data_IF_040203220904
#
_entry.id   IF_040203220904
#
_cell.length_a   1.000
_cell.length_b   1.000
_cell.length_c   1.000
_cell.angle_alpha   90.00
_cell.angle_beta   90.00
_cell.angle_gamma   90.00
#
_symmetry.space_group_name_H-M   'P 1'
#
loop_
_entity.id
_entity.type
_entity.pdbx_description
1 polymer ?
#
# COMPACT_ATOMS: atom_id res chain seq x y z
N UNK A 1 -25.18 -8.96 7.65
CA UNK A 1 -24.54 -9.70 7.03
C UNK A 1 -22.74 -9.33 7.15
N UNK A 2 -21.97 -10.52 7.21
CA UNK A 2 -20.48 -10.21 7.54
C UNK A 2 -19.67 -9.74 6.43
N UNK A 3 -19.12 -8.76 6.25
CA UNK A 3 -17.66 -8.41 5.30
C UNK A 3 -16.36 -7.90 6.02
N UNK A 4 -15.69 -8.70 6.30
CA UNK A 4 -14.27 -8.39 6.90
C UNK A 4 -13.46 -8.65 6.17
N UNK A 5 -12.13 -8.00 6.14
CA UNK A 5 -10.92 -8.05 5.21
C UNK A 5 -9.47 -7.68 5.94
N UNK A 6 -8.59 -8.89 6.28
CA UNK A 6 -7.35 -8.68 6.96
C UNK A 6 -6.48 -8.88 6.13
N UNK A 7 -5.43 -7.68 6.41
CA UNK A 7 -3.80 -8.02 5.52
C UNK A 7 -3.01 -7.51 6.29
N UNK A 8 -1.67 -7.99 6.03
CA UNK A 8 -0.89 -7.82 6.19
C UNK A 8 0.17 -7.54 5.10
N UNK A 9 0.65 -6.25 5.21
CA UNK A 9 1.77 -6.43 3.99
C UNK A 9 2.35 -5.07 4.05
N UNK A 10 3.39 -4.81 2.75
CA UNK A 10 4.11 -3.89 2.92
C UNK A 10 3.78 -2.88 1.45
N UNK A 11 3.70 -1.11 1.65
CA UNK A 11 3.49 -0.69 0.95
C UNK A 11 4.40 -0.57 -0.43
N UNK A 12 3.92 -0.43 -1.33
CA UNK A 12 4.86 -0.49 -2.92
C UNK A 12 5.34 0.41 -3.51
N UNK A 13 4.50 2.11 -3.11
CA UNK A 13 5.16 3.29 -3.02
C UNK A 13 4.63 4.32 -1.86
N UNK A 14 5.25 5.15 -1.73
CA UNK A 14 4.50 6.08 -0.96
C UNK A 14 3.48 6.66 -1.24
N UNK A 15 2.94 6.90 -0.13
CA UNK A 15 1.16 6.93 0.05
C UNK A 15 1.03 8.04 0.13
N UNK A 16 -0.05 9.08 -0.79
CA UNK A 16 -0.59 10.30 -1.67
C UNK A 16 -1.69 10.68 -0.84
N UNK A 17 -1.80 11.64 -0.19
CA UNK A 17 -3.04 12.24 0.32
C UNK A 17 -3.53 13.29 -0.87
N UNK A 18 -4.92 12.74 -1.02
CA UNK A 18 -5.79 13.18 -2.22
C UNK A 18 -6.92 14.08 -1.40
N UNK A 19 -7.20 14.73 -1.57
CA UNK A 19 -8.88 15.63 -1.19
C UNK A 19 -9.26 15.89 -2.05
N UNK A 20 -10.82 15.06 -2.31
CA UNK A 20 -12.34 15.30 -2.85
C UNK A 20 -12.72 16.58 -3.38
N UNK A 21 -13.52 16.80 -3.63
CA UNK A 21 -14.41 18.29 -4.63
C UNK A 21 -14.99 18.43 -3.17
N UNK A 22 -15.54 17.64 -2.39
CA UNK A 22 -16.16 16.96 -1.44
C UNK A 22 -15.38 17.78 -0.09
N UNK A 23 -13.84 17.98 -0.18
CA UNK A 23 -12.97 18.78 0.77
C UNK A 23 -12.87 17.40 1.94
N UNK A 24 -13.20 15.85 1.26
CA UNK A 24 -12.85 14.59 2.17
C UNK A 24 -11.35 14.22 1.74
N UNK A 25 -10.67 14.14 2.66
CA UNK A 25 -9.28 13.16 2.87
C UNK A 25 -9.84 11.51 2.36
N UNK A 26 -8.51 11.63 1.12
CA UNK A 26 -8.55 10.10 0.74
C UNK A 26 -7.45 10.07 0.46
N UNK A 27 -6.72 8.74 0.44
CA UNK A 27 -5.58 7.85 0.31
C UNK A 27 -5.84 6.59 -0.45
N UNK A 28 -5.99 6.65 -1.67
CA UNK A 28 -5.48 5.46 -2.33
C UNK A 28 -3.97 4.52 -2.77
N UNK A 29 -3.62 3.51 -2.32
CA UNK A 29 -2.32 2.98 -2.21
C UNK A 29 -2.37 1.24 -2.50
N UNK A 30 -1.17 0.50 -2.76
CA UNK A 30 -1.30 -0.80 -2.92
C UNK A 30 -0.66 -0.81 -2.28
N UNK A 31 -1.10 -2.07 -1.24
CA UNK A 31 -0.34 -3.31 -0.30
C UNK A 31 0.02 -4.66 -1.03
N UNK A 32 1.70 -5.06 -1.52
CA UNK A 32 1.83 -6.00 -1.37
C UNK A 32 2.19 -7.16 -0.38
N UNK A 33 1.11 -7.97 -0.84
CA UNK A 33 0.79 -8.95 0.28
C UNK A 33 1.31 -10.30 -0.30
N UNK A 34 2.57 -10.99 0.37
CA UNK A 34 3.41 -11.99 0.21
C UNK A 34 2.35 -13.16 0.15
N UNK A 35 2.29 -14.17 -0.80
CA UNK A 35 1.76 -15.55 -0.56
C UNK A 35 2.73 -16.31 0.74
N UNK A 36 1.87 -17.36 1.42
CA UNK A 36 2.30 -18.16 1.49
C UNK A 36 3.00 -19.55 1.10
N UNK A 37 2.63 -19.84 -0.34
CA UNK A 37 3.19 -20.98 -0.68
C UNK A 37 4.00 -20.45 -1.71
N UNK A 38 4.83 -21.10 -1.85
CA UNK A 38 6.10 -20.75 -3.32
C UNK A 38 5.05 -21.60 -4.58
N UNK A 39 5.43 -20.74 -5.49
CA UNK A 39 4.92 -21.08 -6.98
C UNK A 39 5.88 -22.68 -7.23
N UNK A 40 5.25 -22.86 -9.08
CA UNK A 40 5.85 -24.06 -9.21
C UNK A 40 7.61 -23.62 -9.41
N UNK A 41 7.99 -22.59 -9.78
CA UNK A 41 9.48 -21.84 -9.65
C UNK A 41 10.09 -21.92 -8.46
N UNK A 42 9.34 -22.29 -7.51
CA UNK A 42 10.41 -21.67 -5.97
C UNK A 42 10.16 -20.85 -5.38
N UNK A 43 9.72 -19.29 -6.32
CA UNK A 43 9.34 -18.10 -6.12
C UNK A 43 8.06 -17.78 -5.16
N UNK A 44 8.55 -16.57 -4.39
CA UNK A 44 6.91 -16.31 -3.43
C UNK A 44 6.63 -14.91 -3.88
N UNK A 45 5.07 -15.35 -5.06
CA UNK A 45 4.61 -13.99 -4.86
C UNK A 45 4.16 -12.90 -4.03
N UNK A 46 3.92 -12.41 -4.79
CA UNK A 46 3.40 -10.95 -3.78
C UNK A 46 1.58 -10.81 -4.76
N UNK A 47 0.60 -10.53 -4.01
CA UNK A 47 -0.93 -10.33 -4.11
C UNK A 47 -0.53 -8.45 -4.01
N UNK A 48 -1.01 -7.79 -4.98
CA UNK A 48 -0.84 -6.54 -5.45
C UNK A 48 -2.58 -5.93 -4.56
N UNK A 49 -2.78 -5.54 -3.35
CA UNK A 49 -4.36 -5.16 -3.25
C UNK A 49 -4.37 -3.86 -2.72
N UNK A 50 -5.29 -3.25 -3.27
CA UNK A 50 -5.81 -1.81 -3.45
C UNK A 50 -6.53 -1.56 -2.50
N UNK A 51 -5.93 -0.51 -1.51
CA UNK A 51 -6.67 -0.34 -0.30
C UNK A 51 -7.22 1.52 -0.03
N UNK A 52 -8.04 2.11 0.39
CA UNK A 52 -8.22 3.16 0.69
C UNK A 52 -8.90 3.46 1.45
N UNK A 53 -8.25 4.56 2.39
CA UNK A 53 -8.45 4.96 3.61
C UNK A 53 -9.26 6.53 3.45
N UNK A 54 -10.06 6.89 4.00
CA UNK A 54 -10.81 8.01 4.25
C UNK A 54 -10.65 8.81 5.52
N UNK A 55 -10.98 10.29 5.35
CA UNK A 55 -10.94 10.95 6.82
C UNK A 55 -9.54 11.14 7.19
N UNK A 56 -9.58 11.50 8.69
CA UNK A 56 -8.32 11.26 9.40
C UNK A 56 -7.85 10.63 9.33
N UNK A 57 -8.12 9.26 9.41
CA UNK A 57 -7.10 8.30 9.38
C UNK A 57 -6.08 8.23 7.98
N UNK A 58 -6.26 8.81 7.24
CA UNK A 58 -5.87 9.01 5.95
C UNK A 58 -4.88 9.72 5.99
N UNK A 59 -5.01 10.93 6.73
CA UNK A 59 -3.92 12.25 6.95
C UNK A 59 -3.02 11.55 8.10
N UNK A 60 -3.25 10.97 8.98
CA UNK A 60 -2.17 10.23 9.51
C UNK A 60 -1.75 9.08 8.73
N UNK A 61 -2.23 8.21 8.47
CA UNK A 61 -1.76 7.05 7.59
C UNK A 61 -0.33 7.82 6.49
N UNK A 62 -0.60 9.10 6.01
CA UNK A 62 0.09 9.50 5.33
C UNK A 62 1.51 10.27 5.87
N UNK A 63 1.12 10.43 6.80
CA UNK A 63 1.94 10.97 7.46
C UNK A 63 2.96 10.08 8.28
N UNK A 64 2.53 8.75 8.90
CA UNK A 64 3.83 7.67 9.02
C UNK A 64 4.21 6.73 8.36
N UNK A 65 3.57 6.41 7.37
CA UNK A 65 3.55 5.60 6.37
C UNK A 65 4.54 6.16 4.93
N UNK A 66 5.76 5.42 4.66
CA UNK A 66 6.46 5.79 3.67
C UNK A 66 6.53 4.22 2.30
N UNK A 67 7.01 4.41 1.44
CA UNK A 67 7.31 3.38 0.53
C UNK A 67 7.82 2.12 1.17
N UNK A 68 7.35 1.35 1.06
CA UNK A 68 7.73 -0.13 1.92
C UNK A 68 7.14 -0.71 3.00
N UNK A 69 6.99 0.26 3.63
CA UNK A 69 6.34 0.51 5.54
C UNK A 69 5.26 -0.76 5.63
N UNK A 70 5.68 -1.95 6.78
CA UNK A 70 5.05 -2.66 7.18
C UNK A 70 3.87 -2.24 7.88
N UNK A 71 2.37 -2.48 7.39
CA UNK A 71 1.36 -2.44 8.03
C UNK A 71 0.32 -3.22 7.95
N UNK A 72 -0.67 -3.51 9.16
CA UNK A 72 -1.99 -4.46 8.96
C UNK A 72 -3.19 -3.38 8.88
N UNK A 73 -3.93 -4.23 7.98
CA UNK A 73 -5.03 -3.43 7.13
C UNK A 73 -6.09 -4.08 8.13
N UNK A 74 -7.02 -3.18 8.30
CA UNK A 74 -8.61 -4.34 8.65
C UNK A 74 -9.27 -3.21 8.21
N UNK A 75 -10.60 -3.63 7.31
CA UNK A 75 -11.13 -3.30 6.85
C UNK A 75 -12.22 -4.08 5.71
N UNK A 76 -12.85 -3.71 4.92
CA UNK A 76 -14.31 -4.85 4.12
C UNK A 76 -13.64 -4.34 2.31
N UNK A 77 -14.01 -5.86 1.80
CA UNK A 77 -14.04 -5.75 0.58
C UNK A 77 -15.19 -4.68 -0.03
N UNK A 78 -14.61 -3.85 -1.49
CA UNK A 78 -15.79 -3.25 -1.66
C UNK A 78 -15.46 -3.58 -3.48
N UNK A 79 -16.50 -3.95 -4.06
CA UNK A 79 -16.40 -3.25 -5.35
C UNK A 79 -17.28 -2.14 -5.74
N UNK A 80 -16.88 -1.48 -6.78
CA UNK A 80 -16.97 -0.48 -7.41
C UNK A 80 -17.17 -0.67 -9.11
N UNK A 81 -18.30 0.11 -9.77
CA UNK A 81 -17.71 -0.05 -11.12
C UNK A 81 -18.06 1.44 -11.95
N UNK A 82 -17.82 1.68 -12.94
CA UNK A 82 -17.43 2.97 -13.18
C UNK A 82 -17.44 3.19 -14.87
N UNK A 83 -18.30 3.89 -15.34
CA UNK A 83 -18.24 3.28 -16.93
C UNK A 83 -16.80 4.62 -17.33
N UNK A 84 -16.15 4.30 -18.39
CA UNK A 84 -15.29 5.67 -19.19
C UNK A 84 -16.15 6.36 -20.24
N UNK A 85 -14.89 7.09 -20.61
CA UNK A 85 -15.46 8.32 -21.51
C UNK A 85 -16.20 7.12 -22.91
N UNK A 86 -15.56 6.16 -23.26
CA UNK A 86 -15.86 4.99 -24.11
C UNK A 86 -16.76 3.94 -23.78
N UNK A 87 -17.57 4.52 -23.03
CA UNK A 87 -18.45 3.45 -22.82
C UNK A 87 -18.19 2.14 -21.94
N UNK A 88 -17.06 1.67 -21.68
CA UNK A 88 -16.04 0.60 -21.11
C UNK A 88 -16.82 0.66 -19.67
N UNK A 89 -17.75 -0.27 -19.19
CA UNK A 89 -17.54 -0.69 -17.51
C UNK A 89 -16.74 -1.04 -17.16
N UNK A 90 -15.87 -0.42 -16.23
CA UNK A 90 -14.84 -1.12 -15.24
C UNK A 90 -14.97 -1.40 -13.60
N UNK A 91 -14.78 -2.39 -13.49
CA UNK A 91 -14.66 -3.05 -12.54
C UNK A 91 -13.85 -2.70 -10.95
N UNK A 92 -13.80 -2.21 -10.30
CA UNK A 92 -12.50 -2.44 -9.26
C UNK A 92 -12.90 -2.69 -7.84
N UNK A 93 -12.18 -3.68 -7.46
CA UNK A 93 -12.16 -4.24 -6.35
C UNK A 93 -10.92 -3.62 -5.10
N UNK A 94 -11.66 -3.21 -4.20
CA UNK A 94 -10.70 -2.47 -3.15
C UNK A 94 -10.89 -2.41 -1.76
N UNK A 95 -10.11 -2.56 -1.24
CA UNK A 95 -10.31 -2.48 0.55
C UNK A 95 -10.41 -1.17 1.15
N UNK A 96 -11.76 -1.02 1.51
CA UNK A 96 -11.98 0.09 2.06
C UNK A 96 -11.32 -0.04 3.83
N UNK A 97 -10.70 0.55 4.14
CA UNK A 97 -9.93 0.52 5.43
C UNK A 97 -10.80 0.92 6.52
N UNK A 98 -10.67 0.48 7.38
CA UNK A 98 -11.23 1.35 9.17
C UNK A 98 -10.35 1.96 10.10
N UNK A 99 -9.11 0.07 9.90
CA UNK A 99 -8.44 0.71 10.71
C UNK A 99 -6.61 0.03 10.65
N UNK A 100 -6.12 0.60 10.68
CA UNK A 100 -4.67 0.60 10.58
C UNK A 100 -3.54 0.23 11.85
N UNK A 101 -2.67 -0.66 11.24
CA UNK A 101 -1.59 -0.30 12.44
C UNK A 101 -0.16 -0.46 11.58
N UNK A 102 0.96 0.66 11.95
CA UNK A 102 2.09 0.45 11.59
C UNK A 102 2.88 -0.87 12.58
N UNK A 103 3.70 -1.64 11.46
CA UNK A 103 4.04 -3.11 12.70
C UNK A 103 5.92 -2.51 12.51
N UNK A 104 6.37 -1.64 12.26
CA UNK A 104 7.70 -1.39 12.16
C UNK A 104 8.15 -0.03 13.23
N UNK A 105 8.77 -0.89 13.81
CA UNK A 105 9.41 0.38 14.59
C UNK A 105 10.46 1.75 14.40
N UNK A 106 10.26 2.57 14.47
CA UNK A 106 11.65 3.66 13.99
C UNK A 106 13.25 3.51 13.56
N UNK A 107 13.63 2.39 14.30
CA UNK A 107 14.84 1.51 14.62
C UNK A 107 15.03 0.72 13.05
N UNK A 108 13.66 0.08 12.85
CA UNK A 108 13.94 -0.91 11.45
C UNK A 108 13.68 0.03 10.41
N UNK A 109 12.85 1.49 10.70
CA UNK A 109 12.52 2.15 9.48
C UNK A 109 14.10 2.99 9.23
N UNK A 110 14.80 3.28 10.37
CA UNK A 110 16.37 3.65 10.36
C UNK A 110 17.35 2.85 9.35
N UNK A 111 17.44 1.85 9.90
CA UNK A 111 18.38 0.93 9.12
C UNK A 111 18.01 0.87 7.63
N UNK A 112 16.87 0.63 7.51
CA UNK A 112 16.43 0.08 6.22
C UNK A 112 16.60 1.57 5.32
N UNK A 113 16.75 3.16 6.11
CA UNK A 113 17.10 4.03 5.10
C UNK A 113 18.44 4.33 4.53
N UNK A 114 19.15 3.59 5.83
CA UNK A 114 20.88 3.55 5.63
C UNK A 114 21.51 2.50 4.57
N UNK A 115 20.87 1.35 4.25
CA UNK A 115 20.63 0.29 3.32
C UNK A 115 20.61 0.79 1.97
N UNK A 116 19.58 1.61 1.86
CA UNK A 116 19.21 2.05 0.49
C UNK A 116 19.96 3.14 0.10
N UNK A 117 21.10 3.72 1.20
CA UNK A 117 21.87 5.00 0.67
C UNK A 117 23.12 4.05 0.71
N UNK A 118 23.39 2.96 0.93
CA UNK A 118 24.63 2.07 0.75
C UNK A 118 25.13 1.92 -0.62
N UNK A 119 23.76 1.30 -0.90
CA UNK A 119 23.61 0.79 -2.28
C UNK A 119 23.59 1.82 -3.58
N UNK A 120 23.42 2.89 -3.23
CA UNK A 120 23.63 3.69 -4.12
C UNK A 120 25.17 4.77 -4.74
N UNK A 121 25.95 4.72 -3.58
CA UNK A 121 27.17 5.33 -3.37
C UNK A 121 27.72 4.01 -4.09
N UNK A 122 27.43 3.16 -4.23
CA UNK A 122 28.40 1.36 -5.47
C UNK A 122 27.92 1.49 -7.10
N UNK A 123 27.50 2.49 -6.94
CA UNK A 123 26.87 2.57 -8.97
C UNK A 123 27.77 3.57 -9.21
N UNK A 124 27.93 5.10 -8.74
CA UNK A 124 28.76 6.00 -9.37
C UNK A 124 30.29 6.35 -9.36
N UNK A 125 30.78 4.70 -8.83
CA UNK A 125 32.36 4.66 -8.70
C UNK A 125 32.90 3.26 -10.18
N UNK A 126 32.02 2.91 -10.54
CA UNK A 126 32.46 2.36 -11.73
C UNK A 126 33.12 3.36 -13.18
N UNK A 127 34.69 3.13 -13.25
CA UNK A 127 35.16 4.02 -14.38
C UNK A 127 34.54 2.96 -15.80
N UNK A 128 34.14 3.89 -16.65
CA UNK A 128 34.19 4.05 -17.64
C UNK A 128 35.81 3.20 -18.38
#
# INVERSE_FOLDING_TARGET
MMNKSLLIGRLTAKPELNKTASKKSVVRFRLAVNRIFKNTDGEREADFISVVIWGKPAELFTSYADKGSLVSIEGELRSSRYDDKEGVTHYVTEILCQQFNLLESKAAVALRENNVVSSADDVETLPF
#
